data_IF_433472646861
#
_entry.id   IF_433472646861
#
_cell.length_a   1.000
_cell.length_b   1.000
_cell.length_c   1.000
_cell.angle_alpha   90.00
_cell.angle_beta   90.00
_cell.angle_gamma   90.00
#
_symmetry.space_group_name_H-M   'P 1'
#
loop_
_entity.id
_entity.type
_entity.pdbx_description
1 polymer ?
#
# COMPACT_ATOMS: atom_id res chain seq x y z
N UNK A 1 -7.08 8.13 19.17
CA UNK A 1 -5.35 7.75 18.77
C UNK A 1 -4.61 6.54 19.05
N UNK A 2 -5.45 5.08 19.68
CA UNK A 2 -5.15 3.94 19.31
C UNK A 2 -4.48 3.35 18.35
N UNK A 3 -5.45 3.59 17.04
CA UNK A 3 -5.22 2.75 15.82
C UNK A 3 -3.93 3.12 15.54
N UNK A 4 -3.06 4.12 15.39
CA UNK A 4 -1.52 4.42 14.65
C UNK A 4 -0.96 3.79 15.75
N UNK A 5 -1.20 3.67 16.98
CA UNK A 5 0.06 3.01 17.91
C UNK A 5 -0.27 1.73 17.48
N UNK A 6 -0.82 1.13 17.42
CA UNK A 6 -1.08 -0.13 16.73
C UNK A 6 -0.20 -1.05 15.67
N UNK A 7 -0.47 -0.08 14.60
CA UNK A 7 0.60 -0.11 13.70
C UNK A 7 1.59 0.49 13.19
N UNK A 8 2.21 1.44 13.87
CA UNK A 8 3.92 1.98 14.22
C UNK A 8 4.35 0.98 14.78
N UNK A 9 4.08 -0.27 15.61
CA UNK A 9 4.67 -1.16 16.44
C UNK A 9 4.22 -2.38 15.32
N UNK A 10 3.54 -2.71 14.35
CA UNK A 10 3.50 -3.82 13.76
C UNK A 10 4.38 -3.31 12.42
N UNK A 11 4.79 -1.94 11.46
CA UNK A 11 5.18 -1.32 10.69
C UNK A 11 6.50 -1.70 10.42
N UNK A 12 6.99 -0.47 11.58
CA UNK A 12 8.19 0.37 11.27
C UNK A 12 9.14 -0.86 12.07
N UNK A 13 10.06 -1.81 13.17
CA UNK A 13 9.90 -2.86 13.39
C UNK A 13 10.85 -3.95 12.22
N UNK A 14 9.35 -3.93 11.42
CA UNK A 14 9.82 -4.76 10.51
C UNK A 14 10.42 -4.20 9.23
N UNK A 15 10.09 -2.79 8.96
CA UNK A 15 10.34 -1.88 7.76
C UNK A 15 11.92 -2.16 8.34
N UNK A 16 12.37 -1.48 9.18
CA UNK A 16 14.07 -0.98 9.95
C UNK A 16 15.00 -2.18 9.68
N UNK A 17 14.15 -3.32 9.79
CA UNK A 17 14.97 -5.11 9.61
C UNK A 17 14.91 -5.22 8.21
N UNK A 18 13.99 -4.90 7.60
CA UNK A 18 14.18 -5.18 5.74
C UNK A 18 15.19 -3.74 5.51
N UNK A 19 15.00 -3.00 5.81
CA UNK A 19 15.70 -1.96 5.29
C UNK A 19 17.45 -2.26 5.53
N UNK A 20 17.80 -2.65 6.54
CA UNK A 20 19.22 -3.19 6.90
C UNK A 20 19.94 -4.39 5.76
N UNK A 21 18.84 -5.39 5.61
CA UNK A 21 18.82 -6.17 4.34
C UNK A 21 19.05 -5.87 3.07
N UNK A 22 18.51 -4.63 2.62
CA UNK A 22 17.80 -3.82 1.33
C UNK A 22 19.10 -3.02 1.42
N UNK A 23 19.78 -2.67 2.30
CA UNK A 23 21.01 -1.37 2.57
C UNK A 23 22.17 -2.53 2.23
N UNK A 24 22.32 -3.86 2.74
CA UNK A 24 23.32 -4.77 2.50
C UNK A 24 23.10 -5.50 1.16
N UNK A 25 21.90 -5.80 0.62
CA UNK A 25 22.01 -6.23 -0.50
C UNK A 25 23.02 -5.02 -1.39
N UNK A 26 22.12 -3.55 -1.83
CA UNK A 26 22.95 -2.26 -2.02
C UNK A 26 23.92 -2.29 -2.80
N UNK A 27 24.54 -2.61 -1.37
CA UNK A 27 26.06 -2.46 -1.24
C UNK A 27 26.93 -3.41 -2.17
N UNK A 28 26.79 -4.74 -1.28
CA UNK A 28 27.13 -6.10 -2.18
C UNK A 28 27.32 -6.01 -3.58
N UNK A 29 25.61 -5.86 -4.45
CA UNK A 29 25.49 -6.15 -5.55
C UNK A 29 25.27 -4.92 -6.30
N UNK A 30 25.14 -4.15 -5.76
CA UNK A 30 24.87 -2.38 -6.45
C UNK A 30 26.07 -1.03 -6.49
N UNK A 31 26.96 -1.53 -6.16
CA UNK A 31 27.88 -0.55 -5.73
C UNK A 31 27.42 0.28 -5.15
N UNK A 32 26.51 0.94 -4.01
CA UNK A 32 25.90 1.44 -3.29
C UNK A 32 26.73 2.37 -2.06
N UNK A 33 27.41 3.55 -2.35
CA UNK A 33 28.23 4.87 -1.32
C UNK A 33 26.63 4.77 -0.26
N UNK A 34 26.75 4.55 0.56
CA UNK A 34 25.93 4.76 1.77
C UNK A 34 26.41 6.32 2.36
N UNK A 35 25.36 7.10 2.28
CA UNK A 35 26.06 8.81 2.98
C UNK A 35 24.97 8.87 4.54
N UNK A 36 25.40 8.91 5.25
CA UNK A 36 24.44 9.09 6.94
C UNK A 36 23.60 10.10 6.67
N UNK A 37 23.51 10.70 5.68
CA UNK A 37 21.89 11.24 5.61
C UNK A 37 20.83 10.59 4.72
N UNK A 38 21.45 9.86 3.92
CA UNK A 38 20.56 8.65 3.44
C UNK A 38 20.20 7.71 4.14
N UNK A 39 20.90 7.26 4.93
CA UNK A 39 20.17 6.38 5.92
C UNK A 39 19.07 6.83 7.23
N UNK A 40 19.32 7.96 7.85
CA UNK A 40 18.96 8.83 7.94
C UNK A 40 17.60 9.40 7.92
N UNK A 41 17.32 9.95 6.52
CA UNK A 41 16.19 9.94 5.77
C UNK A 41 15.50 8.60 5.56
N UNK A 42 15.70 7.56 5.04
CA UNK A 42 15.41 6.24 4.93
C UNK A 42 14.50 5.66 6.37
N UNK A 43 15.37 5.78 7.62
CA UNK A 43 15.15 5.59 9.00
C UNK A 43 13.41 6.11 9.30
N UNK A 44 13.42 7.25 8.57
CA UNK A 44 12.51 8.32 8.66
C UNK A 44 11.43 8.25 7.89
N UNK A 45 11.61 6.97 6.76
CA UNK A 45 10.84 7.12 5.65
C UNK A 45 10.81 8.12 4.72
N UNK A 46 11.70 9.02 4.74
CA UNK A 46 11.76 10.24 3.98
C UNK A 46 12.44 9.77 2.59
N UNK A 47 12.50 10.34 1.19
CA UNK A 47 12.85 10.30 0.27
C UNK A 47 14.37 11.04 0.48
N UNK A 48 15.15 9.82 -0.66
CA UNK A 48 16.94 10.25 -0.24
C UNK A 48 17.45 10.92 -1.68
N UNK A 49 16.34 11.25 -2.71
CA UNK A 49 16.53 11.39 -3.61
C UNK A 49 16.36 12.88 -3.95
N UNK A 50 16.99 13.33 -4.77
CA UNK A 50 17.26 15.31 -5.42
C UNK A 50 15.55 16.00 -5.75
N UNK A 51 15.07 14.60 -6.05
CA UNK A 51 13.78 14.73 -6.85
C UNK A 51 12.44 14.86 -5.61
N UNK A 52 12.82 14.01 -4.23
CA UNK A 52 12.04 14.67 -3.31
C UNK A 52 10.71 13.52 -3.22
N UNK A 53 10.89 12.38 -4.77
CA UNK A 53 9.65 11.27 -4.45
C UNK A 53 9.37 10.75 -4.14
N UNK A 54 7.87 10.08 -3.55
CA UNK A 54 7.50 9.27 -2.72
C UNK A 54 8.05 7.66 -2.88
N UNK A 55 9.04 7.82 -4.41
CA UNK A 55 9.04 6.31 -5.27
C UNK A 55 10.48 6.52 -4.81
N UNK A 56 11.48 7.46 -4.10
CA UNK A 56 12.71 7.42 -4.09
C UNK A 56 13.35 6.74 -2.37
N UNK A 57 12.49 5.46 -2.20
CA UNK A 57 12.93 5.00 -0.84
C UNK A 57 13.78 4.22 -1.41
N UNK A 58 14.53 3.39 -0.46
CA UNK A 58 15.53 2.45 -0.56
C UNK A 58 14.76 0.99 -1.05
N UNK A 59 13.66 0.77 0.00
CA UNK A 59 12.63 0.09 0.22
C UNK A 59 12.01 0.21 -1.07
N UNK A 60 11.78 0.01 -2.19
CA UNK A 60 11.17 0.44 -3.41
C UNK A 60 9.80 0.77 -3.30
N UNK A 61 8.94 -0.55 -2.42
CA UNK A 61 7.48 -0.60 -1.73
C UNK A 61 7.31 0.05 -0.82
N UNK A 62 7.99 0.50 0.36
CA UNK A 62 7.67 1.37 0.74
C UNK A 62 7.05 3.20 0.64
N UNK A 63 6.99 3.03 -0.63
CA UNK A 63 6.03 3.98 -1.10
C UNK A 63 4.56 4.33 -0.40
N UNK A 64 3.98 2.90 -0.54
CA UNK A 64 2.49 2.76 0.25
C UNK A 64 2.62 3.38 1.57
N UNK A 65 3.38 2.88 2.74
CA UNK A 65 3.73 3.28 3.91
C UNK A 65 3.76 4.77 4.30
N UNK A 66 4.30 5.17 2.97
CA UNK A 66 4.24 6.90 3.14
C UNK A 66 3.03 7.84 3.10
N UNK A 67 2.07 6.77 1.81
CA UNK A 67 0.97 7.06 1.65
C UNK A 67 0.17 6.88 3.15
N UNK A 68 0.12 5.49 3.51
CA UNK A 68 -0.70 5.18 5.22
C UNK A 68 0.07 6.41 6.16
N UNK A 69 0.76 7.02 6.46
CA UNK A 69 1.38 7.65 7.39
C UNK A 69 0.71 9.68 6.99
N UNK A 70 0.79 9.98 5.36
CA UNK A 70 0.44 10.89 5.31
C UNK A 70 -0.85 10.58 5.08
N UNK A 71 -1.86 10.35 5.04
CA UNK A 71 -3.39 9.85 4.94
C UNK A 71 -3.68 10.12 6.72
N UNK A 72 -2.70 9.17 7.51
CA UNK A 72 -3.22 9.38 9.03
C UNK A 72 -3.01 11.08 9.91
N UNK A 73 -2.05 11.83 8.80
CA UNK A 73 -1.85 13.46 9.24
C UNK A 73 -2.98 14.00 8.67
N UNK A 74 -3.56 13.44 7.17
CA UNK A 74 -4.36 14.33 6.45
C UNK A 74 -5.65 14.08 7.64
N UNK A 75 -6.34 12.83 7.60
CA UNK A 75 -7.37 12.66 8.56
C UNK A 75 -7.30 13.74 10.40
N UNK A 76 -6.13 13.35 10.92
CA UNK A 76 -5.75 13.85 12.39
C UNK A 76 -5.92 15.65 12.03
N UNK A 77 -5.73 16.50 10.53
CA UNK A 77 -6.08 17.62 10.02
C UNK A 77 -7.16 17.84 10.80
N UNK A 78 -8.24 17.00 9.90
CA UNK A 78 -9.60 17.15 8.93
C UNK A 78 -10.64 16.89 10.46
N UNK A 79 -9.88 16.01 11.55
CA UNK A 79 -10.60 15.78 12.78
C UNK A 79 -10.18 16.77 13.55
N UNK A 80 -9.15 17.44 13.26
CA UNK A 80 -8.76 18.48 14.29
C UNK A 80 -9.23 19.87 14.34
N UNK A 81 -9.41 20.30 13.07
CA UNK A 81 -10.31 21.42 12.45
C UNK A 81 -11.83 21.73 12.36
N UNK A 82 -11.98 20.15 12.54
CA UNK A 82 -13.46 19.83 12.84
C UNK A 82 -14.24 20.09 11.60
N UNK A 83 -13.34 19.57 10.54
CA UNK A 83 -13.96 19.85 9.06
C UNK A 83 -15.26 19.46 8.68
N UNK A 84 -15.86 19.52 7.87
CA UNK A 84 -17.18 18.94 7.73
C UNK A 84 -17.09 18.23 6.60
N UNK A 85 -17.70 17.16 6.87
CA UNK A 85 -17.49 15.82 6.04
C UNK A 85 -17.99 16.44 4.12
N UNK A 86 -18.98 17.66 3.89
CA UNK A 86 -18.99 17.90 2.83
C UNK A 86 -17.85 18.82 2.44
N UNK A 87 -17.41 19.81 2.65
CA UNK A 87 -15.89 20.07 2.56
C UNK A 87 -14.71 19.09 1.86
N UNK A 88 -14.68 18.24 2.86
CA UNK A 88 -13.60 16.95 2.57
C UNK A 88 -13.42 16.84 1.32
N UNK A 89 -14.92 16.37 0.93
CA UNK A 89 -15.08 15.83 -0.69
C UNK A 89 -14.66 16.62 -1.75
N UNK A 90 -15.05 18.37 -1.12
CA UNK A 90 -14.37 19.04 -2.12
C UNK A 90 -12.62 19.60 -1.99
N UNK A 91 -12.32 20.12 -0.81
CA UNK A 91 -11.25 20.29 -0.68
C UNK A 91 -9.86 18.82 -1.41
N UNK A 92 -10.37 17.78 -1.07
CA UNK A 92 -8.92 16.66 -1.04
C UNK A 92 -8.55 16.27 -2.88
N UNK A 93 -10.02 16.41 -3.61
CA UNK A 93 -10.25 16.61 -5.28
C UNK A 93 -9.55 17.66 -5.54
N UNK A 94 -9.57 18.80 -4.91
CA UNK A 94 -9.07 20.17 -5.52
C UNK A 94 -8.03 20.07 -5.24
N UNK A 95 -7.40 19.88 -3.56
CA UNK A 95 -6.01 19.53 -3.28
C UNK A 95 -5.19 18.39 -4.36
N UNK A 96 -5.66 17.42 -5.08
CA UNK A 96 -5.31 16.70 -5.94
C UNK A 96 -4.83 17.41 -7.64
N UNK A 97 -6.09 17.77 -7.61
CA UNK A 97 -6.18 18.30 -8.86
C UNK A 97 -4.84 19.92 -9.03
N UNK A 98 -4.69 20.47 -7.87
CA UNK A 98 -3.59 21.36 -7.80
C UNK A 98 -2.52 20.97 -7.76
N UNK A 99 -2.23 19.91 -6.71
CA UNK A 99 -0.87 19.32 -7.03
C UNK A 99 -0.42 18.57 -8.17
N UNK A 100 -1.55 17.99 -8.28
CA UNK A 100 -1.16 17.18 -10.10
C UNK A 100 -0.95 17.75 -10.81
N UNK A 101 -1.27 19.25 -11.05
CA UNK A 101 -1.29 20.02 -11.93
C UNK A 101 0.51 20.86 -12.10
N UNK A 102 0.52 21.14 -10.77
CA UNK A 102 2.26 20.97 -10.42
C UNK A 102 2.82 20.01 -11.19
N UNK A 103 2.85 18.83 -10.45
CA UNK A 103 3.66 18.79 -11.08
C UNK A 103 3.48 18.11 -12.35
N UNK A 104 2.85 18.11 -13.48
CA UNK A 104 2.69 18.19 -14.95
C UNK A 104 3.34 19.45 -15.72
N UNK A 105 3.22 20.21 -15.06
CA UNK A 105 3.17 22.10 -15.74
C UNK A 105 4.62 22.87 -15.03
N UNK A 106 5.13 22.35 -13.71
CA UNK A 106 5.98 23.30 -13.06
C UNK A 106 7.12 22.25 -12.65
N UNK A 107 8.33 22.81 -13.13
CA UNK A 107 9.64 22.28 -12.73
C UNK A 107 9.58 22.75 -11.12
N UNK A 108 8.76 22.75 -10.13
CA UNK A 108 9.00 22.88 -8.71
C UNK A 108 9.71 22.17 -7.96
N UNK A 109 9.98 20.79 -8.29
CA UNK A 109 10.30 19.81 -7.70
C UNK A 109 11.51 19.79 -7.53
N UNK A 110 12.82 20.34 -7.71
CA UNK A 110 13.89 20.84 -7.31
C UNK A 110 14.24 22.08 -5.92
N UNK A 111 13.34 22.76 -5.78
CA UNK A 111 13.78 24.09 -4.70
C UNK A 111 13.30 23.76 -3.42
N UNK A 112 12.61 23.19 -2.99
CA UNK A 112 12.30 23.12 -2.10
C UNK A 112 12.16 21.78 -1.20
N UNK A 113 12.51 21.26 -0.66
CA UNK A 113 12.31 19.23 -0.39
C UNK A 113 10.73 18.85 -0.09
N UNK A 114 10.13 19.64 1.47
CA UNK A 114 9.21 19.24 2.18
C UNK A 114 7.86 19.19 0.80
N UNK A 115 7.88 20.48 0.23
CA UNK A 115 6.85 21.24 -1.36
C UNK A 115 6.88 19.54 -2.21
N UNK A 116 8.08 19.57 -2.35
CA UNK A 116 8.14 18.85 -3.66
C UNK A 116 7.86 17.42 -3.36
N UNK A 117 7.78 16.62 -1.94
CA UNK A 117 7.37 15.57 -1.41
C UNK A 117 5.65 15.83 -1.32
N UNK A 118 5.35 16.80 -0.65
CA UNK A 118 3.82 16.87 -0.64
C UNK A 118 3.18 16.85 -1.60
N UNK A 119 3.61 17.60 -2.76
CA UNK A 119 3.23 17.79 -4.31
C UNK A 119 3.16 16.24 -4.48
N UNK A 120 4.72 15.54 -4.52
CA UNK A 120 4.56 14.07 -5.17
C UNK A 120 3.29 13.36 -4.43
N UNK A 121 3.47 13.27 -3.51
CA UNK A 121 1.68 12.57 -3.08
C UNK A 121 0.46 12.58 -2.97
N UNK A 122 0.41 14.47 -2.98
CA UNK A 122 -1.29 14.71 -3.25
C UNK A 122 -1.44 14.76 -4.88
N UNK A 123 -0.38 15.01 -5.60
CA UNK A 123 -0.72 15.04 -6.99
C UNK A 123 -0.73 13.46 -7.65
N UNK A 124 -0.62 12.44 -6.89
CA UNK A 124 -0.17 10.74 -7.42
C UNK A 124 -1.50 10.44 -7.38
N UNK A 125 -1.68 9.65 -8.50
CA UNK A 125 -3.42 8.83 -8.88
C UNK A 125 -3.79 7.93 -7.74
N UNK A 126 -2.58 8.10 -6.83
CA UNK A 126 -3.28 7.05 -5.33
C UNK A 126 -4.29 7.87 -4.03
N UNK A 127 -4.05 8.85 -4.70
CA UNK A 127 -5.19 9.97 -3.88
C UNK A 127 -6.73 9.75 -4.25
N UNK A 128 -6.57 9.19 -5.57
CA UNK A 128 -8.02 8.95 -6.27
C UNK A 128 -8.53 7.93 -5.82
N UNK A 129 -7.47 6.77 -5.10
CA UNK A 129 -8.39 5.80 -4.62
C UNK A 129 -8.71 5.85 -3.16
N UNK A 130 -7.92 6.89 -2.53
CA UNK A 130 -8.80 7.25 -1.68
C UNK A 130 -9.51 7.72 -1.23
N UNK A 131 -10.05 8.49 -2.75
CA UNK A 131 -11.36 9.28 -2.52
C UNK A 131 -12.50 8.07 -3.19
N UNK A 132 -11.87 7.37 -3.54
CA UNK A 132 -12.96 6.65 -3.69
C UNK A 132 -13.70 5.64 -2.45
N UNK A 133 -12.62 4.97 -1.86
CA UNK A 133 -12.53 4.63 -0.71
C UNK A 133 -13.67 5.49 0.42
N UNK A 134 -13.25 6.68 0.39
CA UNK A 134 -14.09 7.53 1.28
C UNK A 134 -15.99 7.44 1.00
N UNK A 135 -15.78 7.30 -0.96
CA UNK A 135 -17.31 7.76 -1.31
C UNK A 135 -17.80 6.29 -1.18
N UNK A 136 -16.95 5.52 -1.64
CA UNK A 136 -17.38 3.61 -0.98
C UNK A 136 -18.28 3.54 0.61
N UNK A 137 -17.03 4.43 1.50
CA UNK A 137 -18.17 3.93 2.79
C UNK A 137 -19.08 5.09 3.12
N UNK A 138 -18.86 5.84 2.40
CA UNK A 138 -20.02 7.13 2.58
C UNK A 138 -21.52 6.44 1.70
N UNK A 139 -21.43 5.98 1.07
CA UNK A 139 -22.33 5.29 0.13
C UNK A 139 -23.14 3.69 1.30
N UNK A 140 -22.29 3.11 1.60
CA UNK A 140 -22.00 1.92 2.72
C UNK A 140 -22.62 2.22 3.36
N UNK A 141 -22.47 3.51 4.32
CA UNK A 141 -22.96 3.58 5.72
C UNK A 141 -24.31 4.78 5.35
N UNK A 142 -24.21 4.85 4.43
CA UNK A 142 -26.40 5.46 4.03
C UNK A 142 -27.13 4.45 3.55
N UNK A 143 -26.72 3.28 3.43
CA UNK A 143 -26.87 1.99 2.54
C UNK A 143 -27.55 2.61 1.14
N UNK A 144 -26.86 3.47 0.49
CA UNK A 144 -27.37 4.31 -0.68
C UNK A 144 -26.58 2.74 -2.10
N UNK A 145 -26.10 2.04 -1.87
CA UNK A 145 -25.48 0.96 -2.33
C UNK A 145 -26.86 -0.20 -2.89
N UNK A 146 -27.25 -0.31 -4.46
CA UNK A 146 -28.50 -0.80 -4.62
C UNK A 146 -27.85 -2.46 -4.06
N UNK A 147 -29.36 -3.10 -4.05
CA UNK A 147 -29.32 -4.13 -3.19
C UNK A 147 -29.64 -5.10 -4.35
N UNK A 148 -28.74 -5.93 -5.48
CA UNK A 148 -28.66 -6.82 -5.99
C UNK A 148 -29.17 -8.20 -5.66
N UNK A 149 -29.81 -9.11 -6.69
CA UNK A 149 -30.25 -10.88 -6.26
C UNK A 149 -28.72 -11.21 -6.06
N UNK A 150 -28.76 -12.01 -4.97
CA UNK A 150 -27.62 -13.17 -4.92
C UNK A 150 -26.77 -13.45 -6.14
N UNK A 151 -27.72 -13.68 -7.04
CA UNK A 151 -26.97 -14.97 -8.55
C UNK A 151 -26.35 -13.34 -8.98
N UNK A 152 -26.70 -12.31 -8.93
CA UNK A 152 -26.63 -11.20 -9.69
C UNK A 152 -25.03 -10.74 -8.67
N UNK A 153 -24.93 -10.82 -7.84
CA UNK A 153 -24.11 -10.02 -7.11
C UNK A 153 -23.15 -11.50 -7.26
N UNK A 154 -23.21 -12.52 -7.29
CA UNK A 154 -22.01 -13.46 -7.64
C UNK A 154 -21.67 -13.68 -8.68
N UNK A 155 -22.19 -13.56 -10.19
CA UNK A 155 -21.69 -13.70 -11.13
C UNK A 155 -21.22 -12.02 -11.41
N UNK A 156 -21.42 -10.41 -10.89
CA UNK A 156 -20.53 -9.30 -11.41
C UNK A 156 -19.38 -9.79 -10.29
N UNK A 157 -19.28 -9.79 -9.25
CA UNK A 157 -18.12 -10.80 -8.64
C UNK A 157 -17.08 -11.85 -8.92
N UNK A 158 -17.65 -12.46 -10.33
CA UNK A 158 -16.78 -13.23 -10.55
C UNK A 158 -16.32 -12.47 -12.17
N UNK A 159 -17.20 -11.74 -12.55
CA UNK A 159 -16.66 -11.16 -13.57
C UNK A 159 -15.76 -10.28 -13.45
N UNK A 160 -15.72 -9.24 -12.24
CA UNK A 160 -14.77 -8.43 -12.06
C UNK A 160 -13.25 -8.91 -11.09
N UNK A 161 -13.58 -10.51 -10.81
CA UNK A 161 -12.32 -10.98 -10.59
C UNK A 161 -11.64 -11.50 -12.19
N UNK A 162 -12.38 -11.81 -12.88
CA UNK A 162 -11.97 -12.60 -14.37
C UNK A 162 -11.54 -10.87 -15.05
N UNK A 163 -11.83 -10.15 -14.62
CA UNK A 163 -11.56 -8.85 -15.62
C UNK A 163 -10.06 -8.62 -14.22
N UNK A 164 -10.08 -8.32 -13.61
CA UNK A 164 -8.81 -8.06 -12.33
C UNK A 164 -7.91 -8.88 -13.37
N UNK A 165 -8.01 -10.30 -13.36
CA UNK A 165 -7.26 -11.34 -14.25
C UNK A 165 -6.42 -10.93 -15.49
N UNK A 166 -7.76 -10.59 -16.34
CA UNK A 166 -7.29 -9.99 -17.70
C UNK A 166 -6.40 -8.46 -17.63
N UNK A 167 -6.01 -8.11 -16.40
CA UNK A 167 -5.61 -6.83 -16.43
C UNK A 167 -4.39 -7.13 -15.94
N UNK A 168 -4.18 -8.12 -15.54
CA UNK A 168 -2.78 -8.63 -15.18
C UNK A 168 -2.04 -9.11 -16.37
N UNK A 169 -2.87 -9.98 -17.03
CA UNK A 169 -1.88 -10.53 -18.39
C UNK A 169 -1.76 -9.72 -19.42
N UNK A 170 -2.95 -8.36 -19.99
CA UNK A 170 -2.57 -7.68 -20.64
C UNK A 170 -1.60 -6.37 -20.45
N UNK A 171 -0.91 -5.99 -21.07
CA UNK A 171 -0.30 -4.24 -20.85
C UNK A 171 -0.55 -3.70 -20.21
N UNK A 172 -0.11 -3.09 -19.14
CA UNK A 172 -0.67 -2.85 -17.99
C UNK A 172 -1.03 -1.23 -18.00
N UNK A 173 -2.37 -1.08 -18.09
CA UNK A 173 -3.65 -0.02 -17.80
C UNK A 173 -3.98 0.45 -16.28
N UNK A 174 -3.68 1.56 -16.27
CA UNK A 174 -3.63 1.84 -14.94
C UNK A 174 -5.21 2.12 -14.61
N UNK A 175 -6.02 2.69 -15.92
CA UNK A 175 -7.68 2.73 -15.09
C UNK A 175 -8.61 1.93 -15.33
N UNK A 176 -8.04 0.99 -15.91
CA UNK A 176 -8.85 -0.42 -15.96
C UNK A 176 -8.18 -1.30 -15.06
N UNK A 177 -7.26 -1.40 -14.35
CA UNK A 177 -6.46 -2.52 -13.35
C UNK A 177 -7.26 -1.26 -11.99
N UNK A 178 -7.03 -0.29 -11.96
CA UNK A 178 -7.84 0.59 -10.82
C UNK A 178 -9.40 0.09 -10.61
N UNK A 179 -10.27 0.57 -11.92
CA UNK A 179 -12.03 -0.08 -11.73
C UNK A 179 -12.10 -1.57 -11.22
N UNK A 180 -11.52 -1.97 -11.77
CA UNK A 180 -11.30 -4.54 -11.78
C UNK A 180 -11.33 -3.92 -9.49
N UNK A 181 -10.23 -3.16 -9.48
CA UNK A 181 -9.69 -3.39 -7.95
C UNK A 181 -10.93 -2.50 -7.00
N UNK A 182 -11.37 -1.67 -7.47
CA UNK A 182 -12.00 -1.43 -6.96
C UNK A 182 -13.69 -1.89 -6.79
N UNK A 183 -14.02 -2.19 -8.19
CA UNK A 183 -15.17 -3.04 -7.93
C UNK A 183 -15.11 -4.18 -7.55
N UNK A 184 -14.20 -4.94 -7.53
CA UNK A 184 -13.91 -5.92 -6.44
C UNK A 184 -13.99 -5.65 -5.82
N UNK A 185 -13.48 -5.08 -4.34
CA UNK A 185 -13.12 -4.35 -3.20
C UNK A 185 -14.71 -4.35 -2.84
N UNK A 186 -15.59 -3.31 -3.37
CA UNK A 186 -17.00 -3.02 -2.93
C UNK A 186 -17.76 -3.90 -3.01
N UNK A 187 -17.70 -4.92 -3.95
CA UNK A 187 -18.28 -6.16 -4.09
C UNK A 187 -17.98 -7.10 -3.07
N UNK A 188 -16.77 -7.07 -2.42
CA UNK A 188 -16.61 -8.28 -1.32
C UNK A 188 -17.05 -7.75 -0.19
N UNK A 189 -16.96 -6.52 -0.21
CA UNK A 189 -17.35 -5.57 1.56
C UNK A 189 -19.18 -5.83 1.26
N UNK A 190 -19.51 -5.70 0.05
CA UNK A 190 -20.84 -5.69 0.21
C UNK A 190 -21.63 -7.28 0.42
N UNK A 191 -21.20 -7.84 -0.54
CA UNK A 191 -21.14 -9.31 -0.35
C UNK A 191 -21.15 -10.11 1.22
N UNK A 192 -19.85 -9.56 2.23
CA UNK A 192 -20.02 -9.88 3.59
C UNK A 192 -20.99 -9.47 4.24
N UNK A 193 -21.40 -8.13 4.33
CA UNK A 193 -22.06 -7.34 4.46
C UNK A 193 -23.71 -7.66 4.54
N UNK A 194 -24.00 -7.61 3.68
CA UNK A 194 -25.40 -8.23 2.85
C UNK A 194 -25.98 -9.64 3.05
N UNK A 195 -25.02 -10.93 2.86
CA UNK A 195 -25.24 -12.27 3.49
C UNK A 195 -24.61 -12.65 4.43
N UNK A 196 -24.55 -11.83 5.29
CA UNK A 196 -23.94 -12.22 6.80
C UNK A 196 -22.77 -13.23 6.47
N UNK A 197 -21.97 -13.10 5.70
CA UNK A 197 -21.14 -14.09 5.41
C UNK A 197 -19.75 -13.75 6.56
N UNK A 198 -19.45 -14.39 7.89
CA UNK A 198 -18.55 -14.39 8.41
C UNK A 198 -17.41 -15.15 7.76
N UNK A 199 -16.77 -14.39 7.07
CA UNK A 199 -15.79 -14.11 5.92
C UNK A 199 -14.69 -15.39 7.13
N UNK A 200 -14.87 -14.80 8.13
CA UNK A 200 -13.38 -14.76 9.05
C UNK A 200 -13.67 -16.75 9.79
N UNK A 201 -15.00 -16.86 9.97
CA UNK A 201 -15.51 -18.46 10.81
C UNK A 201 -15.09 -19.36 9.05
N UNK A 202 -15.35 -18.84 7.74
CA UNK A 202 -15.53 -19.63 6.79
C UNK A 202 -13.73 -19.81 6.03
N UNK A 203 -13.03 -19.00 6.95
CA UNK A 203 -11.59 -18.87 6.38
C UNK A 203 -11.08 -20.17 6.97
N UNK A 204 -10.24 -20.90 6.23
CA UNK A 204 -8.84 -21.37 6.40
C UNK A 204 -7.79 -21.09 7.47
N UNK A 205 -7.51 -21.62 8.62
CA UNK A 205 -6.16 -21.68 8.99
C UNK A 205 -5.06 -20.47 8.45
N UNK A 206 -5.09 -21.43 7.28
CA UNK A 206 -4.10 -20.75 6.21
C UNK A 206 -3.92 -19.60 5.81
N UNK A 207 -5.42 -19.46 5.11
CA UNK A 207 -5.79 -18.27 4.56
C UNK A 207 -5.59 -17.25 5.63
N UNK A 208 -5.87 -16.54 6.64
CA UNK A 208 -6.13 -15.92 7.19
C UNK A 208 -4.53 -15.58 8.09
N UNK A 209 -3.76 -16.86 7.85
CA UNK A 209 -2.10 -16.57 8.19
C UNK A 209 -1.62 -16.52 6.93
N UNK A 210 -1.97 -16.01 5.65
CA UNK A 210 -1.25 -15.48 4.81
C UNK A 210 -1.96 -14.44 4.97
N UNK A 211 -3.10 -13.67 5.33
CA UNK A 211 -3.58 -12.33 5.70
C UNK A 211 -2.42 -11.61 6.76
N UNK A 212 -2.45 -12.43 7.43
CA UNK A 212 -1.38 -12.05 8.73
C UNK A 212 0.02 -11.84 8.06
N UNK A 213 0.64 -12.39 7.65
CA UNK A 213 2.08 -11.92 6.95
C UNK A 213 2.16 -11.08 5.53
N UNK A 214 1.08 -10.74 4.92
CA UNK A 214 1.07 -10.06 4.26
C UNK A 214 1.54 -8.69 3.74
N UNK A 215 1.82 -8.30 4.79
CA UNK A 215 3.15 -7.22 5.35
C UNK A 215 4.59 -7.56 4.80
N UNK A 216 4.85 -8.63 5.72
CA UNK A 216 6.00 -9.32 5.20
C UNK A 216 6.25 -9.56 3.70
N UNK A 217 5.49 -10.74 3.44
CA UNK A 217 5.40 -10.58 1.83
C UNK A 217 5.55 -9.03 1.28
N UNK A 218 4.65 -8.08 1.66
CA UNK A 218 5.17 -6.86 0.43
C UNK A 218 6.44 -6.25 0.67
N UNK A 219 7.11 -6.47 1.86
CA UNK A 219 8.03 -5.89 2.43
C UNK A 219 9.36 -6.56 1.57
N UNK A 220 9.18 -7.82 1.55
CA UNK A 220 10.64 -8.51 1.03
C UNK A 220 10.57 -9.32 -0.43
N UNK A 221 9.46 -9.39 -1.30
CA UNK A 221 9.35 -9.93 -2.24
C UNK A 221 10.06 -8.90 -3.14
N UNK A 222 10.22 -7.93 -3.09
CA UNK A 222 10.94 -7.14 -4.73
C UNK A 222 12.78 -7.58 -3.92
N UNK A 223 13.24 -7.47 -2.71
CA UNK A 223 14.71 -7.52 -2.51
C UNK A 223 14.61 -9.55 -3.08
N UNK A 224 14.25 -10.06 -2.29
CA UNK A 224 14.04 -11.60 -2.89
C UNK A 224 14.09 -12.11 -4.45
N UNK A 225 13.18 -11.21 -5.05
CA UNK A 225 13.29 -11.22 -6.84
C UNK A 225 14.64 -10.68 -7.26
N UNK A 226 15.12 -9.53 -6.86
CA UNK A 226 16.39 -8.81 -6.88
C UNK A 226 17.75 -9.34 -6.81
N UNK A 227 17.75 -10.43 -5.25
CA UNK A 227 18.55 -11.66 -5.34
C UNK A 227 18.46 -12.43 -6.25
N UNK A 228 17.76 -13.05 -6.52
CA UNK A 228 17.35 -14.28 -7.33
C UNK A 228 17.86 -13.96 -8.79
N UNK A 229 17.34 -12.63 -9.23
CA UNK A 229 17.48 -12.56 -10.63
C UNK A 229 18.82 -12.61 -10.79
N UNK A 230 19.91 -12.39 -9.92
CA UNK A 230 21.46 -12.57 -10.68
C UNK A 230 21.89 -13.84 -10.97
N UNK A 231 21.39 -14.95 -9.98
CA UNK A 231 21.27 -16.00 -10.33
C UNK A 231 20.62 -16.82 -11.45
N UNK A 232 19.23 -16.84 -11.20
CA UNK A 232 18.28 -17.65 -12.21
C UNK A 232 17.77 -16.66 -13.15
N UNK A 233 18.13 -17.04 -14.46
CA UNK A 233 17.65 -16.01 -15.36
C UNK A 233 16.33 -16.94 -16.04
N UNK A 234 16.15 -18.04 -15.66
CA UNK A 234 14.19 -18.64 -16.19
C UNK A 234 13.70 -18.07 -15.51
N UNK A 235 12.61 -17.42 -16.45
CA UNK A 235 11.18 -16.59 -15.58
C UNK A 235 10.26 -17.54 -14.77
N UNK A 236 9.95 -18.47 -15.21
CA UNK A 236 9.13 -19.58 -14.45
C UNK A 236 9.76 -20.02 -13.16
N UNK A 237 11.29 -20.49 -12.88
CA UNK A 237 11.86 -21.24 -11.85
C UNK A 237 11.86 -20.09 -11.01
N UNK A 238 12.27 -18.65 -11.64
CA UNK A 238 12.71 -17.89 -10.70
C UNK A 238 11.11 -16.92 -9.97
N UNK A 239 10.11 -17.13 -10.69
CA UNK A 239 8.83 -16.79 -9.83
C UNK A 239 8.44 -18.08 -9.42
N UNK A 240 8.35 -19.02 -8.79
CA UNK A 240 8.08 -20.05 -7.85
C UNK A 240 9.14 -19.85 -7.11
N UNK A 241 10.79 -19.81 -7.19
CA UNK A 241 11.36 -19.93 -6.04
C UNK A 241 11.26 -18.48 -5.27
N UNK A 242 10.98 -17.38 -5.76
CA UNK A 242 10.75 -16.13 -5.27
C UNK A 242 9.16 -16.47 -4.95
N UNK A 243 8.48 -16.50 -4.83
CA UNK A 243 6.71 -17.38 -4.36
C UNK A 243 7.47 -17.72 -3.05
N UNK A 244 8.13 -19.11 -3.00
CA UNK A 244 8.49 -20.12 -1.98
C UNK A 244 9.75 -19.04 -1.04
N UNK A 245 10.69 -18.52 -1.14
CA UNK A 245 11.28 -18.11 -0.58
C UNK A 245 10.72 -16.65 0.04
N UNK A 246 10.02 -15.90 -0.40
CA UNK A 246 9.48 -14.70 -0.18
C UNK A 246 8.27 -15.44 1.08
N UNK A 247 7.27 -16.57 0.53
CA UNK A 247 6.37 -16.88 2.17
C UNK A 247 7.40 -17.53 3.31
N UNK A 248 8.61 -18.36 3.08
CA UNK A 248 9.38 -18.78 3.93
C UNK A 248 10.19 -17.52 5.01
N UNK A 249 10.57 -16.65 4.31
CA UNK A 249 10.83 -15.50 5.08
C UNK A 249 10.10 -14.37 5.47
N UNK A 250 8.98 -14.36 5.12
CA UNK A 250 8.26 -13.62 5.56
C UNK A 250 6.87 -14.39 6.72
N UNK A 251 6.95 -15.60 6.89
CA UNK A 251 6.63 -16.50 7.44
C UNK A 251 7.59 -16.46 8.89
N UNK A 252 8.86 -16.27 8.37
CA UNK A 252 10.15 -16.07 9.67
C UNK A 252 9.69 -14.92 10.41
N UNK A 253 10.21 -13.50 9.35
CA UNK A 253 9.84 -12.54 10.07
C UNK A 253 8.69 -12.01 10.53
N UNK A 254 7.38 -12.58 10.70
CA UNK A 254 6.24 -12.26 11.28
C UNK A 254 6.53 -12.86 12.18
N UNK A 255 7.25 -14.50 13.08
CA UNK A 255 6.73 -14.30 13.70
C UNK A 255 7.88 -14.24 14.85
N UNK A 256 9.24 -13.96 14.47
CA UNK A 256 10.14 -13.41 15.06
C UNK A 256 10.38 -12.01 15.43
N UNK A 257 9.49 -11.21 14.27
CA UNK A 257 9.73 -10.02 14.94
C UNK A 257 8.01 -9.26 15.12
N UNK A 258 7.50 -9.25 13.71
CA UNK A 258 6.13 -8.84 13.92
C UNK A 258 5.34 -8.55 14.44
N UNK A 259 5.15 -10.06 15.00
CA UNK A 259 4.53 -10.64 16.28
C UNK A 259 5.11 -10.19 17.59
N UNK A 260 6.15 -9.82 17.93
CA UNK A 260 6.49 -9.51 19.02
C UNK A 260 6.92 -8.25 19.59
N UNK A 261 6.74 -7.59 18.09
CA UNK A 261 6.40 -5.71 18.91
C UNK A 261 4.90 -5.71 18.24
N UNK A 262 4.00 -6.26 17.87
CA UNK A 262 2.64 -6.26 17.95
C UNK A 262 2.49 -6.31 19.54
N UNK A 263 2.53 -7.13 20.40
CA UNK A 263 2.51 -7.61 21.36
C UNK A 263 2.96 -6.56 22.46
N UNK A 264 4.14 -5.58 22.14
CA UNK A 264 4.66 -4.98 22.56
C UNK A 264 3.90 -3.69 22.97
N UNK A 265 3.23 -3.58 21.63
CA UNK A 265 2.30 -2.39 21.65
C UNK A 265 0.97 -2.25 22.08
N UNK A 266 0.74 -3.54 22.39
CA UNK A 266 -0.79 -3.94 23.63
C UNK A 266 -0.30 -3.01 24.40
N UNK A 267 0.83 -3.67 25.13
CA UNK A 267 0.73 -2.78 26.38
C UNK A 267 0.85 -1.07 26.80
#
# INVERSE_FOLDING_TARGET
MEIPKKRIFRIYPLYLFALLFYILYKISFQNFSLDFKTLFQNILMLPWDTKWSYKSLIIVVAWSTLFEMFFYSLFFFILFFKVQKKLIFILIPLLFLICFSLIRFTSIENNIPFVSLFVSLTGSLHMIFFLAGCIIAELFVKNRIPRLPKKAYTSILFASLVLMIITMLMPYNHLLSFFACILLFTLVLQYESYFSLDVKKRSTASLIYMGDISYSIYIFHILIISILIIWIKNIPILLVTTLIVTLIVSSFTYNYIEKKFITLGKK
#
